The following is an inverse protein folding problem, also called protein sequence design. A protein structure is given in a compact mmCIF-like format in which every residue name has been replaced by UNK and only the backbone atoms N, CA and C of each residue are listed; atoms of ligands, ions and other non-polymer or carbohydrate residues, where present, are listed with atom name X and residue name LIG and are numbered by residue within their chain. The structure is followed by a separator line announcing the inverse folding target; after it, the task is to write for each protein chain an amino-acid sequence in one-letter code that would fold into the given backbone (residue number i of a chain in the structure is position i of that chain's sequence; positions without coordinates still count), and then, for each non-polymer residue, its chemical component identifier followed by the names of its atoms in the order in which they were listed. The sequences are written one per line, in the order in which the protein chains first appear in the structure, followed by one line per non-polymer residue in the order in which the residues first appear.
data_IF_288304786277
#
_entry.id   IF_288304786277
#
_cell.length_a   1.000
_cell.length_b   1.000
_cell.length_c   1.000
_cell.angle_alpha   90.00
_cell.angle_beta   90.00
_cell.angle_gamma   90.00
#
_symmetry.space_group_name_H-M   'P 1'
#
loop_
_entity.id
_entity.type
_entity.pdbx_description
1 polymer ?
#
# COMPACT_ATOMS: atom_id res chain seq x y z
N UNK A 1 78.90 59.96 17.83
CA UNK A 1 78.67 60.78 16.50
C UNK A 1 77.94 59.14 16.21
N UNK A 2 76.80 59.24 15.57
CA UNK A 2 76.72 59.49 13.82
C UNK A 2 77.47 58.64 12.91
N UNK A 3 76.62 57.76 12.24
CA UNK A 3 75.62 57.46 11.16
C UNK A 3 75.60 56.27 10.46
N UNK A 4 74.46 55.57 11.04
CA UNK A 4 74.46 54.87 9.32
C UNK A 4 74.85 54.50 8.34
N UNK A 5 74.46 53.27 7.97
CA UNK A 5 73.82 52.61 6.51
C UNK A 5 73.04 51.28 6.34
N UNK A 6 72.07 51.31 5.72
CA UNK A 6 71.43 49.90 5.80
C UNK A 6 71.94 48.61 4.65
N UNK A 7 71.17 47.32 4.62
CA UNK A 7 70.08 47.41 3.68
C UNK A 7 68.62 46.39 4.07
N UNK A 8 67.43 46.55 3.61
CA UNK A 8 66.61 46.22 3.19
C UNK A 8 66.16 44.80 2.56
N UNK A 9 65.61 43.96 3.59
CA UNK A 9 65.08 42.57 2.79
C UNK A 9 63.67 42.54 3.34
N UNK A 10 62.62 42.11 2.43
CA UNK A 10 61.15 41.31 2.31
C UNK A 10 60.22 42.10 3.48
N UNK A 11 58.97 41.90 2.14
CA UNK A 11 57.10 41.60 2.89
C UNK A 11 57.32 40.09 2.89
N UNK A 12 56.05 40.07 3.87
CA UNK A 12 55.20 39.29 3.35
C UNK A 12 54.04 39.44 4.43
N UNK A 13 53.02 39.91 3.41
CA UNK A 13 51.46 39.68 3.97
C UNK A 13 51.00 38.39 4.40
N UNK A 14 49.72 38.50 5.52
CA UNK A 14 48.95 37.34 6.08
C UNK A 14 47.67 37.47 6.71
N UNK A 15 46.75 37.01 6.10
CA UNK A 15 45.08 37.00 6.71
C UNK A 15 44.90 38.09 7.43
N UNK A 16 43.30 38.15 6.91
CA UNK A 16 41.88 36.95 7.36
C UNK A 16 40.93 37.48 7.15
N UNK A 17 40.14 35.93 6.88
CA UNK A 17 38.35 35.99 6.99
C UNK A 17 37.22 37.26 6.63
N UNK A 18 36.66 36.49 5.34
CA UNK A 18 35.35 35.98 6.26
C UNK A 18 34.31 35.61 4.57
N UNK A 19 34.52 34.55 4.09
CA UNK A 19 33.01 34.02 3.44
C UNK A 19 32.45 32.87 4.12
N UNK A 20 31.52 33.46 4.61
CA UNK A 20 30.12 33.02 5.14
C UNK A 20 29.03 32.50 4.32
N UNK A 21 30.08 30.31 4.00
CA UNK A 21 28.83 30.34 3.24
C UNK A 21 27.40 29.50 4.14
N UNK A 22 26.38 29.77 3.78
CA UNK A 22 25.34 29.56 4.67
C UNK A 22 25.27 27.89 3.59
N UNK A 23 25.54 27.28 4.44
CA UNK A 23 25.02 25.47 4.70
C UNK A 23 23.67 25.72 4.80
N UNK A 24 22.56 25.70 3.68
CA UNK A 24 21.56 25.30 3.82
C UNK A 24 21.68 23.88 3.87
N UNK A 25 20.75 23.24 4.98
CA UNK A 25 20.85 21.81 4.98
C UNK A 25 19.51 21.35 3.99
N UNK A 26 20.82 20.98 3.11
CA UNK A 26 19.57 19.70 1.85
C UNK A 26 19.50 18.84 2.49
N UNK A 27 17.84 19.16 3.28
CA UNK A 27 17.16 17.87 3.67
C UNK A 27 16.96 16.51 2.69
N UNK A 28 17.72 15.92 3.14
CA UNK A 28 18.42 14.94 2.53
C UNK A 28 16.71 13.54 2.59
N UNK A 29 16.08 13.75 0.80
CA UNK A 29 14.90 12.67 1.05
C UNK A 29 15.20 11.85 2.12
N UNK A 30 13.62 11.42 2.49
CA UNK A 30 13.50 10.13 3.08
C UNK A 30 14.36 9.40 1.98
N UNK A 31 15.23 8.19 2.34
CA UNK A 31 15.71 7.01 1.51
C UNK A 31 13.98 6.25 1.34
N UNK A 32 12.99 6.67 0.74
CA UNK A 32 11.74 5.89 0.75
C UNK A 32 12.42 4.45 0.06
N UNK A 33 11.79 2.95 0.01
CA UNK A 33 11.90 1.82 -0.59
C UNK A 33 11.24 1.66 -1.94
N UNK A 34 11.80 1.45 -3.14
CA UNK A 34 10.74 1.10 -3.81
C UNK A 34 9.71 -0.22 -4.50
N UNK A 35 9.78 -0.53 -2.98
CA UNK A 35 8.77 -2.25 -2.91
C UNK A 35 7.76 -1.29 -2.00
N UNK A 36 7.41 0.06 -2.25
CA UNK A 36 6.14 0.64 -1.46
C UNK A 36 5.28 0.44 -2.87
N UNK A 37 4.45 -0.04 -3.00
CA UNK A 37 3.63 -0.04 -4.06
C UNK A 37 2.10 0.25 -4.09
N UNK A 38 1.39 0.17 -5.47
CA UNK A 38 -0.08 0.52 -5.25
C UNK A 38 -0.58 2.14 -5.07
N UNK A 39 0.48 3.36 -4.72
CA UNK A 39 0.23 4.28 -4.65
C UNK A 39 1.12 4.26 -2.98
N UNK A 40 0.90 3.44 -2.49
CA UNK A 40 1.59 3.97 -0.96
C UNK A 40 2.90 4.57 -0.57
N UNK A 41 3.97 4.32 -1.58
CA UNK A 41 5.17 5.32 -1.48
C UNK A 41 5.13 7.15 -1.57
N UNK A 42 3.88 7.10 -2.66
CA UNK A 42 3.79 8.61 -2.94
C UNK A 42 2.52 8.96 -1.69
N UNK A 43 1.88 8.38 -1.21
CA UNK A 43 1.18 8.29 0.46
C UNK A 43 2.28 8.84 1.24
N UNK A 44 3.59 8.09 1.78
CA UNK A 44 4.63 8.30 2.30
C UNK A 44 5.27 9.49 2.36
N UNK A 45 5.29 9.90 1.41
CA UNK A 45 6.18 10.78 0.48
C UNK A 45 5.03 12.24 1.30
N UNK A 46 3.93 12.18 1.25
CA UNK A 46 2.91 12.80 1.08
C UNK A 46 3.16 13.06 2.78
N UNK A 47 2.76 12.32 3.46
CA UNK A 47 3.07 12.10 5.27
C UNK A 47 4.25 13.05 5.61
N UNK A 48 5.34 12.64 4.86
CA UNK A 48 6.40 14.21 5.39
C UNK A 48 6.67 15.00 4.56
N UNK A 49 6.42 15.30 3.22
CA UNK A 49 7.06 16.21 2.52
C UNK A 49 5.93 16.56 1.50
N UNK A 50 4.16 16.96 1.99
CA UNK A 50 3.00 17.12 1.31
C UNK A 50 3.43 18.32 -0.16
N UNK A 51 4.69 19.30 -0.14
CA UNK A 51 4.86 19.73 -1.23
C UNK A 51 6.04 18.80 -2.28
N UNK A 52 6.41 17.90 -1.90
CA UNK A 52 7.19 17.16 -3.28
C UNK A 52 6.63 16.92 -4.06
N UNK A 53 7.31 16.86 -5.36
CA UNK A 53 6.29 16.71 -6.19
C UNK A 53 5.89 14.99 -6.73
N UNK A 54 6.20 14.10 -6.29
CA UNK A 54 5.92 12.79 -6.03
C UNK A 54 5.05 12.56 -4.94
N UNK A 55 4.54 13.33 -3.59
CA UNK A 55 3.57 13.57 -2.82
C UNK A 55 1.91 13.36 -3.40
N UNK A 56 1.40 12.60 -3.39
CA UNK A 56 0.22 12.50 -3.23
C UNK A 56 -0.70 11.38 -2.20
N UNK A 57 -1.95 12.42 -1.76
CA UNK A 57 -3.34 11.25 -1.42
C UNK A 57 -3.84 10.43 -2.10
N UNK A 58 -3.96 9.10 -1.97
CA UNK A 58 -4.68 8.26 -2.59
C UNK A 58 -6.01 8.46 -2.12
N UNK A 59 -7.07 8.97 -3.15
CA UNK A 59 -8.14 8.85 -2.81
C UNK A 59 -9.00 8.17 -2.07
N UNK A 60 -8.65 6.68 -2.15
CA UNK A 60 -9.17 5.81 -1.65
C UNK A 60 -8.21 4.87 -0.67
N UNK A 61 -6.79 5.83 0.18
CA UNK A 61 -6.57 4.86 0.90
C UNK A 61 -7.66 4.43 2.52
N UNK A 62 -7.18 3.48 2.47
CA UNK A 62 -7.97 3.17 3.91
C UNK A 62 -7.12 3.17 5.31
N UNK A 63 -7.98 3.77 6.30
CA UNK A 63 -7.22 3.82 7.82
C UNK A 63 -8.21 3.27 9.04
N UNK A 64 -7.31 2.46 9.97
CA UNK A 64 -8.36 2.47 10.99
C UNK A 64 -8.20 3.40 12.18
N UNK A 65 -8.79 3.66 13.16
CA UNK A 65 -8.98 4.27 13.89
C UNK A 65 -7.73 4.95 14.78
N UNK A 66 -6.85 4.37 14.84
CA UNK A 66 -5.35 4.94 14.94
C UNK A 66 -4.83 5.62 13.73
N UNK A 67 -5.30 5.93 12.58
CA UNK A 67 -4.89 6.34 11.37
C UNK A 67 -3.74 5.65 10.91
N UNK A 68 -3.35 4.17 11.25
CA UNK A 68 -2.42 2.94 10.09
C UNK A 68 -3.79 3.13 8.67
N UNK A 69 -2.50 2.83 7.97
CA UNK A 69 -3.19 2.84 6.22
C UNK A 69 -3.03 1.13 6.00
N UNK A 70 -4.48 0.66 5.63
CA UNK A 70 -4.48 -0.22 5.34
C UNK A 70 -3.72 -0.85 4.50
N UNK A 71 -2.56 -2.44 4.16
CA UNK A 71 -1.97 -2.45 2.95
C UNK A 71 -1.88 -3.99 2.66
N UNK A 72 -1.41 -4.54 1.99
CA UNK A 72 -1.18 -5.66 1.67
C UNK A 72 0.33 -6.09 1.84
N UNK A 73 0.65 -7.23 2.53
CA UNK A 73 2.19 -7.18 2.49
C UNK A 73 2.25 -8.37 1.62
N UNK A 74 3.62 -8.63 0.37
CA UNK A 74 3.77 -9.84 0.48
C UNK A 74 5.07 -10.51 0.82
N UNK A 75 4.98 -12.00 0.89
CA UNK A 75 6.34 -12.28 1.52
C UNK A 75 7.03 -13.15 0.31
N UNK A 76 8.33 -12.86 0.23
CA UNK A 76 9.25 -13.46 -0.78
C UNK A 76 10.28 -15.12 -0.43
N UNK A 77 9.09 -15.83 0.86
CA UNK A 77 10.04 -17.00 1.75
C UNK A 77 11.70 -17.25 2.41
N UNK A 78 11.98 -15.80 2.14
CA UNK A 78 13.13 -16.11 2.95
C UNK A 78 13.08 -16.07 4.69
N UNK A 79 12.20 -15.71 4.99
CA UNK A 79 11.31 -16.22 6.66
C UNK A 79 10.55 -16.90 6.61
N UNK A 80 10.18 -17.68 7.55
CA UNK A 80 8.87 -18.35 8.51
C UNK A 80 7.83 -17.15 8.56
N UNK A 81 6.20 -16.99 7.97
CA UNK A 81 5.46 -16.15 7.56
C UNK A 81 5.03 -15.89 9.71
N UNK A 82 5.68 -16.94 10.31
CA UNK A 82 5.37 -16.30 11.56
C UNK A 82 6.37 -15.11 12.26
N UNK A 83 7.80 -15.75 11.72
CA UNK A 83 8.95 -14.65 12.27
C UNK A 83 8.53 -13.03 11.37
N UNK A 84 7.96 -13.15 10.29
CA UNK A 84 7.88 -12.21 9.48
C UNK A 84 6.63 -11.29 10.15
N UNK A 85 5.67 -11.90 9.92
CA UNK A 85 4.15 -11.25 11.46
C UNK A 85 5.14 -10.76 12.68
N UNK A 86 5.41 -11.54 13.88
CA UNK A 86 6.22 -11.00 14.51
C UNK A 86 7.08 -9.68 14.36
N UNK A 87 7.90 -9.37 13.37
CA UNK A 87 8.68 -9.09 12.89
C UNK A 87 7.65 -7.38 12.41
N UNK A 88 6.70 -7.54 11.99
CA UNK A 88 5.92 -6.19 11.76
C UNK A 88 4.95 -6.03 13.05
N UNK A 89 4.99 -6.70 13.58
CA UNK A 89 4.20 -6.21 14.77
C UNK A 89 4.63 -5.80 16.47
N UNK A 90 5.75 -5.72 15.89
CA UNK A 90 7.02 -5.02 16.95
C UNK A 90 7.05 -3.46 16.21
N UNK A 91 6.63 -2.91 15.26
CA UNK A 91 6.93 -2.07 14.59
C UNK A 91 5.75 -0.95 14.70
N UNK A 92 4.59 -2.01 15.47
CA UNK A 92 3.21 -1.15 15.27
C UNK A 92 2.21 -1.85 14.55
N UNK A 93 2.63 -2.51 13.01
CA UNK A 93 1.40 -3.37 12.33
C UNK A 93 0.82 -3.84 12.70
N UNK A 94 -0.66 -3.44 12.78
CA UNK A 94 -1.71 -4.59 13.06
C UNK A 94 -2.12 -5.78 12.15
N UNK A 95 -2.06 -7.10 12.12
CA UNK A 95 -2.82 -7.82 11.33
C UNK A 95 -3.66 -7.87 11.26
N UNK A 96 -4.60 -8.01 10.68
CA UNK A 96 -6.00 -8.15 9.59
C UNK A 96 -6.31 -9.88 9.47
N UNK A 97 -5.29 -10.34 8.77
CA UNK A 97 -5.19 -11.39 8.04
C UNK A 97 -4.15 -11.99 7.73
N UNK A 98 -4.05 -13.13 7.42
CA UNK A 98 -2.83 -14.32 6.99
C UNK A 98 -3.16 -14.86 6.00
N UNK A 99 -2.58 -15.10 4.25
CA UNK A 99 -2.99 -16.13 3.80
C UNK A 99 -1.42 -17.16 3.36
N UNK A 100 -1.64 -17.84 3.90
CA UNK A 100 -0.26 -18.62 4.14
C UNK A 100 -0.23 -19.61 2.58
N UNK A 101 -1.47 -19.64 1.97
CA UNK A 101 -1.68 -20.53 0.58
C UNK A 101 -1.40 -19.67 -0.76
N UNK A 102 -1.17 -18.48 -0.73
CA UNK A 102 -0.58 -17.57 -1.43
C UNK A 102 1.04 -17.53 -1.52
N UNK A 103 1.38 -17.88 -2.39
CA UNK A 103 2.97 -17.95 -3.14
C UNK A 103 3.37 -18.37 -1.80
N UNK A 104 4.32 -17.51 -1.20
CA UNK A 104 4.87 -17.31 -0.32
C UNK A 104 4.69 -16.85 1.36
N UNK A 105 3.24 -16.27 0.95
CA UNK A 105 2.70 -15.67 1.74
C UNK A 105 1.92 -13.90 1.66
N UNK A 106 0.73 -14.11 1.82
CA UNK A 106 -0.18 -12.65 1.82
C UNK A 106 -0.22 -11.77 3.07
N UNK A 107 0.14 -10.83 3.91
CA UNK A 107 -0.63 -10.31 4.66
C UNK A 107 -1.22 -9.03 4.70
N UNK A 108 -2.63 -9.39 4.82
CA UNK A 108 -3.27 -7.91 5.46
C UNK A 108 -3.30 -7.40 6.63
N UNK A 109 -2.57 -6.19 6.63
CA UNK A 109 -2.31 -5.13 8.12
C UNK A 109 -3.07 -4.10 7.59
N UNK A 110 -2.64 -3.33 9.05
CA UNK A 110 -3.07 -1.65 9.02
C UNK A 110 -1.23 -1.41 9.72
N UNK A 111 -0.94 -0.48 8.78
CA UNK A 111 0.76 -0.05 9.09
C UNK A 111 0.64 1.44 9.34
N UNK A 112 1.42 1.77 10.61
CA UNK A 112 1.69 3.44 10.62
C UNK A 112 2.34 4.02 9.56
N UNK A 113 1.80 5.11 9.03
CA UNK A 113 2.99 5.78 7.71
C UNK A 113 4.15 5.62 8.58
N UNK A 114 4.42 6.12 9.58
CA UNK A 114 5.71 6.44 10.07
C UNK A 114 6.86 5.47 10.10
N UNK A 115 6.22 4.02 9.76
CA UNK A 115 6.79 2.95 9.95
C UNK A 115 7.28 1.99 9.01
N UNK A 116 6.18 2.65 7.97
CA UNK A 116 6.15 2.27 6.41
C UNK A 116 7.52 1.44 5.81
N UNK A 117 8.47 2.93 5.60
CA UNK A 117 9.74 2.74 5.29
C UNK A 117 10.90 1.53 5.87
N UNK A 118 10.40 1.59 7.33
CA UNK A 118 11.14 0.45 8.00
C UNK A 118 10.76 -0.85 8.37
N UNK A 119 9.42 -1.02 7.89
CA UNK A 119 8.74 -2.39 7.59
C UNK A 119 9.22 -2.83 6.13
N UNK A 120 9.52 -1.91 5.45
CA UNK A 120 9.75 -2.50 3.67
C UNK A 120 11.44 -2.47 3.02
N UNK A 121 11.95 -2.48 4.49
CA UNK A 121 13.44 -3.24 4.76
C UNK A 121 13.55 -3.94 5.43
N UNK A 122 12.58 -4.75 5.90
CA UNK A 122 12.24 -6.04 7.12
C UNK A 122 12.69 -7.29 5.71
N UNK A 123 13.86 -7.88 6.47
CA UNK A 123 14.09 -9.44 6.03
C UNK A 123 12.34 -9.82 5.48
N UNK A 124 12.48 -10.82 4.95
CA UNK A 124 11.56 -11.68 4.13
C UNK A 124 10.22 -11.62 3.86
N UNK A 125 9.79 -10.11 3.13
CA UNK A 125 9.32 -9.40 2.21
C UNK A 125 9.51 -8.72 0.81
N UNK A 126 8.67 -8.86 0.13
CA UNK A 126 9.42 -8.30 -1.56
C UNK A 126 8.38 -7.18 -1.73
N UNK A 127 7.14 -6.97 -1.22
CA UNK A 127 6.58 -5.85 -1.07
C UNK A 127 5.60 -5.56 -0.47
N UNK A 128 5.10 -4.26 -0.27
CA UNK A 128 4.37 -3.57 0.80
C UNK A 128 3.21 -2.48 0.10
N UNK A 129 1.98 -3.31 -0.70
CA UNK A 129 0.69 -2.28 -1.37
C UNK A 129 -0.17 -2.06 -0.63
N UNK A 130 -0.55 -0.50 -1.02
CA UNK A 130 -2.20 0.23 -0.36
C UNK A 130 -2.85 -0.80 -0.85
N UNK A 131 -4.00 -0.65 0.07
CA UNK A 131 -5.17 -1.87 -0.23
C UNK A 131 -6.11 -0.62 -0.38
N UNK A 132 -6.59 0.15 -1.54
CA UNK A 132 -7.41 0.75 -1.93
C UNK A 132 -9.13 0.29 -1.09
N UNK A 133 -9.48 0.97 -1.04
CA UNK A 133 -11.13 0.55 -0.34
C UNK A 133 -11.90 0.49 -2.01
N UNK A 134 -12.65 -0.63 -2.00
CA UNK A 134 -13.59 -1.21 -2.63
C UNK A 134 -14.33 -0.46 -3.50
N UNK A 135 -14.79 -0.11 -5.08
CA UNK A 135 -15.77 0.27 -5.58
C UNK A 135 -16.96 -0.50 -6.24
N UNK A 136 -18.34 -0.25 -6.16
CA UNK A 136 -19.35 -0.75 -7.05
C UNK A 136 -19.40 0.42 -8.28
N UNK A 137 -19.84 -0.52 -8.80
CA UNK A 137 -20.37 -0.07 -10.21
C UNK A 137 -21.38 -0.39 -10.65
N UNK A 138 -22.52 0.25 -9.52
CA UNK A 138 -24.18 0.17 -9.86
C UNK A 138 -24.41 0.53 -11.63
N UNK A 139 -25.21 -0.06 -11.80
CA UNK A 139 -26.42 -0.07 -12.81
C UNK A 139 -26.98 -0.32 -12.31
N UNK A 140 -28.81 -0.23 -13.17
CA UNK A 140 -29.82 -1.14 -13.26
C UNK A 140 -29.59 -2.43 -13.91
N UNK A 141 -29.52 -3.43 -13.17
CA UNK A 141 -29.65 -4.90 -13.78
C UNK A 141 -31.00 -5.13 -14.39
N UNK A 142 -30.82 -5.14 -15.34
CA UNK A 142 -32.48 -5.28 -15.90
C UNK A 142 -32.51 -6.76 -16.44
N UNK A 143 -33.88 -7.61 -16.48
CA UNK A 143 -33.67 -9.34 -16.86
C UNK A 143 -33.40 -9.11 -18.09
N UNK A 144 -33.34 -8.54 -18.83
CA UNK A 144 -33.11 -8.43 -20.24
C UNK A 144 -31.67 -9.10 -21.01
N UNK A 145 -30.37 -9.63 -19.75
CA UNK A 145 -29.69 -10.25 -19.97
C UNK A 145 -29.85 -12.19 -20.30
N UNK A 146 -30.46 -12.51 -19.98
CA UNK A 146 -31.72 -14.08 -19.97
C UNK A 146 -31.77 -14.13 -21.52
N UNK A 147 -32.21 -13.19 -21.98
CA UNK A 147 -32.73 -12.97 -23.74
C UNK A 147 -31.38 -12.56 -24.11
N UNK A 148 -30.37 -12.12 -23.88
CA UNK A 148 -29.09 -11.87 -24.39
C UNK A 148 -28.56 -12.87 -24.61
N UNK A 149 -28.50 -13.47 -23.83
CA UNK A 149 -27.48 -14.63 -23.47
C UNK A 149 -28.31 -16.20 -23.85
N UNK A 150 -29.44 -15.83 -23.86
CA UNK A 150 -29.96 -17.29 -24.23
C UNK A 150 -30.07 -18.49 -23.94
N UNK A 151 -30.21 -17.88 -22.51
CA UNK A 151 -30.01 -18.72 -21.21
C UNK A 151 -31.15 -19.91 -21.08
N UNK A 152 -32.26 -19.34 -21.77
CA UNK A 152 -33.62 -20.36 -22.12
C UNK A 152 -33.18 -21.81 -23.18
N UNK A 153 -32.49 -21.28 -24.17
CA UNK A 153 -31.96 -22.38 -24.61
C UNK A 153 -31.01 -23.52 -25.02
N UNK A 154 -30.13 -22.78 -23.32
CA UNK A 154 -28.95 -23.43 -22.70
C UNK A 154 -29.52 -24.38 -21.10
N UNK A 155 -30.95 -23.90 -21.19
CA UNK A 155 -31.91 -24.70 -20.01
C UNK A 155 -33.14 -25.69 -20.42
N UNK A 156 -33.19 -25.39 -21.82
CA UNK A 156 -33.88 -26.37 -22.36
C UNK A 156 -32.99 -27.48 -23.13
N UNK A 157 -31.92 -27.23 -23.53
CA UNK A 157 -31.00 -28.29 -23.30
C UNK A 157 -30.60 -29.70 -22.50
N UNK A 158 -30.88 -28.78 -21.44
CA UNK A 158 -30.95 -29.89 -19.67
C UNK A 158 -29.47 -29.32 -19.36
N UNK A 159 -29.08 -27.82 -19.56
CA UNK A 159 -27.87 -27.90 -18.96
C UNK A 159 -28.50 -26.44 -18.24
N UNK A 160 -28.33 -26.85 -16.87
CA UNK A 160 -29.16 -26.29 -15.76
C UNK A 160 -28.00 -25.21 -14.56
N UNK A 161 -26.96 -26.02 -14.38
CA UNK A 161 -25.56 -25.66 -13.64
C UNK A 161 -25.99 -26.81 -12.10
N UNK A 162 -26.71 -27.31 -12.39
CA UNK A 162 -27.07 -28.62 -11.10
C UNK A 162 -25.60 -28.96 -10.80
N UNK A 163 -24.92 -29.01 -9.63
CA UNK A 163 -24.11 -29.67 -9.30
C UNK A 163 -22.44 -28.16 -9.20
N UNK A 164 -22.78 -27.17 -9.82
CA UNK A 164 -21.54 -26.53 -9.85
C UNK A 164 -21.55 -25.26 -8.61
N UNK A 165 -20.76 -25.38 -7.99
CA UNK A 165 -20.47 -24.49 -6.98
C UNK A 165 -20.42 -22.94 -7.49
N UNK A 166 -20.88 -21.68 -7.26
CA UNK A 166 -20.53 -20.30 -7.91
C UNK A 166 -20.67 -20.04 -6.17
N UNK A 167 -19.12 -18.99 -6.30
CA UNK A 167 -18.68 -18.31 -5.22
C UNK A 167 -19.11 -16.78 -5.53
N UNK A 168 -19.82 -16.03 -4.94
CA UNK A 168 -20.67 -14.85 -5.08
C UNK A 168 -19.82 -13.73 -3.50
N UNK A 169 -18.87 -12.87 -4.02
CA UNK A 169 -18.79 -11.59 -3.15
C UNK A 169 -19.35 -10.58 -3.53
N UNK A 170 -20.21 -10.01 -3.03
CA UNK A 170 -21.00 -8.98 -3.18
C UNK A 170 -21.54 -8.35 -2.27
N UNK A 171 -21.82 -6.76 -1.85
CA UNK A 171 -23.00 -6.16 -1.12
C UNK A 171 -23.83 -5.92 -1.07
N UNK A 172 -24.71 -7.08 -2.11
CA UNK A 172 -26.14 -6.57 -2.51
C UNK A 172 -26.41 -8.19 -2.82
N UNK A 173 -26.30 -9.24 -1.91
CA UNK A 173 -26.13 -10.62 -1.91
C UNK A 173 -27.43 -10.53 -0.72
N UNK A 174 -28.76 -11.40 -1.06
CA UNK A 174 -29.90 -11.67 -0.18
C UNK A 174 -31.05 -10.41 0.48
N UNK A 175 -30.51 -9.36 -0.38
CA UNK A 175 -31.18 -7.92 0.33
C UNK A 175 -32.00 -7.91 -0.74
N UNK A 176 -32.93 -8.62 -1.67
CA UNK A 176 -33.98 -8.27 -2.52
C UNK A 176 -35.87 -8.38 -1.03
N UNK A 177 -36.28 -7.31 -0.95
CA UNK A 177 -37.26 -7.33 -0.08
C UNK A 177 -38.49 -8.09 -0.21
N UNK A 178 -38.81 -8.55 -1.37
CA UNK A 178 -39.57 -9.60 -2.33
C UNK A 178 -39.21 -11.04 -3.24
N UNK A 179 -37.95 -11.52 -2.25
CA UNK A 179 -37.44 -12.65 -2.93
C UNK A 179 -38.66 -13.76 -3.34
N UNK A 180 -38.16 -14.56 -4.45
CA UNK A 180 -38.66 -15.85 -5.21
C UNK A 180 -37.76 -17.10 -4.02
N UNK A 181 -36.76 -17.11 -3.83
CA UNK A 181 -35.64 -17.78 -2.67
C UNK A 181 -34.96 -17.09 -2.40
N UNK A 182 -34.97 -17.55 -0.72
CA UNK A 182 -33.48 -16.43 -0.18
C UNK A 182 -32.43 -17.31 -0.53
N UNK A 183 -31.56 -16.77 0.18
CA UNK A 183 -29.68 -17.64 0.41
C UNK A 183 -30.20 -19.01 1.11
N UNK A 184 -30.60 -18.90 1.82
CA UNK A 184 -30.83 -20.27 3.14
C UNK A 184 -31.27 -21.31 2.20
N UNK A 185 -32.32 -20.97 0.93
CA UNK A 185 -33.40 -21.74 0.23
C UNK A 185 -32.00 -22.04 -0.87
N UNK A 186 -31.63 -21.61 -1.30
CA UNK A 186 -30.18 -22.06 -2.55
C UNK A 186 -29.44 -22.66 -2.18
N UNK A 187 -29.00 -22.06 -0.69
CA UNK A 187 -27.59 -23.16 0.10
C UNK A 187 -28.14 -24.07 0.19
N UNK A 188 -29.51 -24.47 0.72
CA UNK A 188 -30.15 -25.87 1.40
C UNK A 188 -30.09 -26.41 -0.25
N UNK A 189 -30.88 -26.10 -1.41
CA UNK A 189 -31.00 -26.47 -2.50
C UNK A 189 -29.87 -27.58 -3.26
N UNK A 190 -28.56 -26.62 -2.74
CA UNK A 190 -27.15 -26.79 -3.41
C UNK A 190 -27.35 -25.69 -4.64
N UNK A 191 -27.63 -24.78 -4.58
CA UNK A 191 -27.58 -23.38 -5.54
C UNK A 191 -26.40 -22.63 -5.66
#
# INVERSE_FOLDING_TARGET
MRHRFFPRVCATLALSLSLCATLTPAWARPNIPDNLGAGLRALVIYHYSPSDPEAAKPVRAQYDSSGRVLVEIYANGKLPLAQLTASLESLGVKISAVNSRYRSGAISAYLPLEKATLAAQLRGLSAIALSPKPMTNVGLTTAQGAVVHKTDLVNAAGFTGTGITVGLMSDSYNVSPNPYTTSSDDVASGD
#
